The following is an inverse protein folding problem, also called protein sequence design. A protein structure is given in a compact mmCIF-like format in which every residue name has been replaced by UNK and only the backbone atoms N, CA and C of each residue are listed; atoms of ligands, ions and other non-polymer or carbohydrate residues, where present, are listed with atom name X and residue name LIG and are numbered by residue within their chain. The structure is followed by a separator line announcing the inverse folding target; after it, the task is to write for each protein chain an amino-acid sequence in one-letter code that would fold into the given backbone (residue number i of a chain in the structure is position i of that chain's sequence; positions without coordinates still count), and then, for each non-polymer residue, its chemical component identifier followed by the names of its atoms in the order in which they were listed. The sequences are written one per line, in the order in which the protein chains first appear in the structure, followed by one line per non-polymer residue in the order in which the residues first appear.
data_IF_007680990386
#
_entry.id   IF_007680990386
#
_cell.length_a   1.000
_cell.length_b   1.000
_cell.length_c   1.000
_cell.angle_alpha   90.00
_cell.angle_beta   90.00
_cell.angle_gamma   90.00
#
_symmetry.space_group_name_H-M   'P 1'
#
loop_
_entity.id
_entity.type
_entity.pdbx_description
1 polymer ?
#
# COMPACT_ATOMS: atom_id res chain seq x y z
N UNK A 1 39.88 -21.81 -6.08
CA UNK A 1 40.01 -22.75 -4.60
C UNK A 1 40.78 -21.52 -4.13
N UNK A 2 39.96 -20.90 -2.88
CA UNK A 2 40.54 -20.11 -1.74
C UNK A 2 39.39 -20.90 -0.55
N UNK A 3 39.72 -21.49 0.17
CA UNK A 3 39.05 -21.83 1.54
C UNK A 3 39.14 -20.99 2.51
N UNK A 4 38.23 -19.92 3.01
CA UNK A 4 38.50 -19.63 4.43
C UNK A 4 37.85 -19.76 5.46
N UNK A 5 38.40 -20.39 6.53
CA UNK A 5 38.20 -21.43 7.52
C UNK A 5 37.15 -20.47 8.63
N UNK A 6 36.63 -21.33 9.39
CA UNK A 6 35.30 -21.23 10.25
C UNK A 6 35.95 -20.66 11.78
N UNK A 7 35.95 -20.13 12.10
CA UNK A 7 36.63 -20.45 14.30
C UNK A 7 35.23 -19.41 14.81
N UNK A 8 34.70 -21.23 15.76
CA UNK A 8 34.31 -21.07 16.48
C UNK A 8 34.75 -20.19 18.07
N UNK A 9 34.05 -19.90 18.47
CA UNK A 9 34.36 -19.15 19.81
C UNK A 9 33.46 -19.30 20.93
N UNK A 10 33.25 -20.65 21.81
CA UNK A 10 32.59 -20.61 22.54
C UNK A 10 32.65 -19.61 23.82
N UNK A 11 32.11 -19.54 24.91
CA UNK A 11 31.83 -18.94 26.23
C UNK A 11 30.91 -18.04 26.84
N UNK A 12 30.46 -18.66 27.67
CA UNK A 12 30.69 -18.82 29.38
C UNK A 12 29.55 -17.85 30.28
N UNK A 13 28.52 -18.86 30.65
CA UNK A 13 27.28 -18.29 32.14
C UNK A 13 27.92 -18.15 33.04
N UNK A 14 26.80 -17.48 33.37
CA UNK A 14 27.01 -16.49 34.88
C UNK A 14 25.61 -16.04 35.64
N UNK A 15 24.75 -16.82 36.27
CA UNK A 15 24.34 -17.13 37.40
C UNK A 15 23.36 -15.68 38.06
N UNK A 16 21.99 -16.29 38.55
CA UNK A 16 21.29 -15.77 39.59
C UNK A 16 22.00 -14.55 40.20
N UNK A 17 20.75 -14.05 40.64
CA UNK A 17 20.60 -13.85 42.42
C UNK A 17 18.95 -13.43 42.55
N UNK A 18 18.58 -14.14 43.28
CA UNK A 18 16.82 -13.54 43.51
C UNK A 18 16.91 -12.48 44.93
N UNK A 19 15.78 -11.87 44.97
CA UNK A 19 15.40 -11.23 45.70
C UNK A 19 13.87 -10.25 46.38
N UNK A 20 13.50 -11.41 46.76
CA UNK A 20 12.06 -10.99 47.17
C UNK A 20 12.17 -9.89 48.65
N UNK A 21 11.35 -9.22 48.07
CA UNK A 21 10.79 -8.00 49.54
C UNK A 21 9.50 -7.81 49.22
N UNK A 22 8.69 -7.90 50.22
CA UNK A 22 7.49 -7.78 50.57
C UNK A 22 7.36 -7.26 51.61
N UNK A 23 6.39 -5.32 51.47
CA UNK A 23 5.90 -4.80 52.44
C UNK A 23 5.18 -3.48 52.11
N UNK A 24 4.09 -3.85 52.27
CA UNK A 24 3.00 -2.54 52.24
C UNK A 24 2.98 -1.67 52.42
N UNK A 25 2.01 -0.46 52.20
CA UNK A 25 1.82 0.80 52.70
C UNK A 25 0.83 1.64 51.80
N UNK A 26 -0.68 1.62 51.91
CA UNK A 26 -1.11 2.88 51.63
C UNK A 26 -0.63 4.02 51.42
N UNK A 27 -1.06 4.54 50.49
CA UNK A 27 -2.14 6.04 50.56
C UNK A 27 -1.88 6.43 49.22
N UNK A 28 -3.40 7.46 49.43
CA UNK A 28 -4.02 8.22 48.40
C UNK A 28 -2.98 9.77 47.70
N UNK A 29 -2.71 9.34 46.30
CA UNK A 29 -2.86 10.90 45.82
C UNK A 29 -3.21 10.52 44.62
N UNK A 30 -4.41 11.26 43.95
CA UNK A 30 -4.01 11.91 42.33
C UNK A 30 -3.51 13.13 41.68
N UNK A 31 -2.64 12.97 40.48
CA UNK A 31 -2.55 14.16 40.45
C UNK A 31 -3.48 14.21 38.71
N UNK A 32 -4.21 15.08 38.89
CA UNK A 32 -4.53 16.03 37.57
C UNK A 32 -4.21 15.49 36.29
N UNK A 33 -5.06 14.96 35.44
CA UNK A 33 -4.96 14.83 33.90
C UNK A 33 -4.94 15.63 33.34
N UNK A 34 -3.86 16.21 32.72
CA UNK A 34 -3.94 17.45 31.92
C UNK A 34 -4.15 16.45 30.37
N UNK A 35 -5.06 17.06 29.90
CA UNK A 35 -5.90 16.63 28.21
C UNK A 35 -5.00 16.84 27.51
N UNK A 36 -4.07 16.74 27.31
CA UNK A 36 -3.58 16.48 25.72
C UNK A 36 -4.34 16.19 24.67
N UNK A 37 -4.85 16.87 23.86
CA UNK A 37 -5.75 16.46 22.40
C UNK A 37 -4.79 16.44 21.51
N UNK A 38 -5.01 14.75 21.70
CA UNK A 38 -4.54 14.08 20.50
C UNK A 38 -5.43 14.03 19.72
N UNK A 39 -4.75 14.68 18.28
CA UNK A 39 -5.93 14.55 17.22
C UNK A 39 -5.85 13.20 16.52
N UNK A 40 -6.90 12.71 16.26
CA UNK A 40 -7.71 11.58 16.78
C UNK A 40 -7.31 11.36 15.25
N UNK A 41 -6.36 10.66 14.94
CA UNK A 41 -6.16 10.31 13.30
C UNK A 41 -7.50 8.83 13.27
N UNK A 42 -8.14 8.72 12.22
CA UNK A 42 -9.17 8.05 12.07
C UNK A 42 -9.06 6.39 11.65
N UNK A 43 -8.37 5.76 12.90
CA UNK A 43 -7.58 4.12 12.58
C UNK A 43 -8.81 3.22 11.96
N UNK A 44 -8.75 3.03 10.94
CA UNK A 44 -10.40 2.10 10.83
C UNK A 44 -10.18 0.97 11.70
N UNK A 45 -11.48 0.74 12.45
CA UNK A 45 -11.74 -0.23 13.32
C UNK A 45 -11.77 -1.87 12.88
N UNK A 46 -11.32 -3.08 13.33
CA UNK A 46 -10.95 -3.87 13.37
C UNK A 46 -11.79 -4.84 12.42
N UNK A 47 -13.16 -4.26 11.64
CA UNK A 47 -13.60 -4.81 10.05
C UNK A 47 -13.07 -4.88 9.06
N UNK A 48 -12.45 -3.37 9.33
CA UNK A 48 -11.68 -2.66 7.69
C UNK A 48 -10.28 -3.43 7.55
N UNK A 49 -10.00 -3.92 8.60
CA UNK A 49 -8.40 -4.53 8.42
C UNK A 49 -8.33 -5.92 7.51
N UNK A 50 -9.51 -6.92 7.88
CA UNK A 50 -9.66 -8.16 6.83
C UNK A 50 -10.15 -7.66 5.50
N UNK A 51 -11.45 -6.55 5.49
CA UNK A 51 -11.66 -6.23 3.80
C UNK A 51 -10.81 -5.57 3.03
N UNK A 52 -10.01 -4.94 3.72
CA UNK A 52 -8.54 -4.20 3.06
C UNK A 52 -7.52 -5.23 2.78
N UNK A 53 -7.29 -6.00 3.43
CA UNK A 53 -6.27 -7.21 2.63
C UNK A 53 -6.93 -7.99 1.68
N UNK A 54 -8.36 -8.49 2.07
CA UNK A 54 -9.08 -8.97 1.06
C UNK A 54 -9.32 -8.17 -0.53
N UNK A 55 -9.08 -6.95 -0.23
CA UNK A 55 -9.27 -5.86 -1.56
C UNK A 55 -8.22 -5.88 -2.00
N UNK A 56 -6.57 -5.84 -1.23
CA UNK A 56 -5.24 -5.73 -1.60
C UNK A 56 -4.88 -7.56 -2.32
N UNK A 57 -5.34 -8.55 -2.13
CA UNK A 57 -5.23 -9.58 -2.47
C UNK A 57 -6.30 -9.49 -3.98
N UNK A 58 -7.11 -9.15 -3.77
CA UNK A 58 -8.36 -8.98 -4.99
C UNK A 58 -7.36 -8.20 -6.18
N UNK A 59 -6.86 -6.97 -5.79
CA UNK A 59 -6.15 -6.03 -6.75
C UNK A 59 -4.31 -7.11 -7.38
N UNK A 60 -4.35 -7.51 -6.19
CA UNK A 60 -2.99 -8.20 -6.55
C UNK A 60 -2.95 -9.50 -7.51
N UNK A 61 -3.93 -9.92 -8.00
CA UNK A 61 -4.71 -11.17 -9.10
C UNK A 61 -5.12 -9.95 -10.25
N UNK A 62 -5.97 -9.29 -10.07
CA UNK A 62 -5.93 -8.16 -10.99
C UNK A 62 -4.97 -8.08 -11.77
N UNK A 63 -3.60 -7.17 -10.75
CA UNK A 63 -2.38 -6.83 -11.57
C UNK A 63 -1.68 -7.90 -12.27
N UNK A 64 -1.62 -9.41 -11.64
CA UNK A 64 -0.83 -10.33 -12.46
C UNK A 64 -1.67 -10.87 -13.79
N UNK A 65 -3.10 -10.69 -13.80
CA UNK A 65 -3.87 -11.18 -14.84
C UNK A 65 -3.76 -10.11 -15.99
N UNK A 66 -3.75 -8.86 -15.36
CA UNK A 66 -3.98 -7.85 -16.72
C UNK A 66 -3.43 -6.66 -17.04
N UNK A 67 -2.49 -6.15 -15.35
CA UNK A 67 -1.46 -5.13 -15.79
C UNK A 67 -0.06 -5.73 -15.93
N UNK A 68 0.51 -7.04 -15.67
CA UNK A 68 1.77 -7.35 -15.50
C UNK A 68 2.45 -7.39 -16.67
N UNK A 69 1.74 -7.53 -17.91
CA UNK A 69 2.38 -8.10 -19.48
C UNK A 69 2.93 -6.40 -19.60
N UNK A 70 2.34 -5.14 -19.95
CA UNK A 70 2.99 -3.43 -20.21
C UNK A 70 3.81 -3.65 -18.73
N UNK A 71 3.22 -3.36 -17.33
CA UNK A 71 4.39 -2.74 -16.41
C UNK A 71 5.04 -3.41 -15.83
N UNK A 72 5.27 -4.86 -16.08
CA UNK A 72 5.86 -5.88 -15.36
C UNK A 72 5.56 -6.56 -13.91
N UNK A 73 6.89 -7.17 -13.77
CA UNK A 73 6.07 -7.61 -12.15
C UNK A 73 6.48 -6.61 -11.09
N UNK A 74 7.74 -6.27 -10.93
CA UNK A 74 7.85 -4.93 -10.32
C UNK A 74 7.65 -3.56 -10.72
N UNK A 75 6.57 -3.66 -11.67
CA UNK A 75 6.04 -1.91 -11.57
C UNK A 75 6.72 -0.95 -12.34
N UNK A 76 7.90 -1.33 -12.86
CA UNK A 76 8.62 -0.69 -13.51
C UNK A 76 8.28 -0.21 -15.38
N UNK A 77 7.58 -1.04 -15.35
CA UNK A 77 7.29 -0.76 -17.14
C UNK A 77 8.00 -1.25 -17.79
N UNK A 78 8.18 -0.52 -19.16
CA UNK A 78 9.17 -0.31 -20.37
C UNK A 78 9.96 0.75 -20.55
N UNK A 79 10.60 1.06 -20.66
CA UNK A 79 11.31 2.37 -21.24
C UNK A 79 10.86 2.59 -22.50
N UNK A 80 10.38 3.70 -22.64
CA UNK A 80 9.63 4.46 -24.04
C UNK A 80 8.54 3.48 -24.74
N UNK A 81 7.92 2.31 -24.28
CA UNK A 81 6.90 1.67 -24.35
C UNK A 81 5.48 2.02 -23.32
N UNK A 82 5.98 1.57 -22.27
CA UNK A 82 4.96 1.69 -20.88
C UNK A 82 5.38 2.21 -19.95
N UNK A 83 4.94 2.94 -19.14
CA UNK A 83 4.98 3.90 -18.19
C UNK A 83 5.52 2.90 -16.68
N UNK A 84 6.32 3.44 -15.92
CA UNK A 84 6.64 2.69 -14.38
C UNK A 84 5.19 3.47 -14.01
N UNK A 85 5.09 2.67 -13.04
CA UNK A 85 4.17 2.33 -11.48
C UNK A 85 5.20 2.79 -10.74
N UNK A 86 5.72 2.33 -9.95
CA UNK A 86 7.17 2.71 -9.34
C UNK A 86 7.17 4.31 -9.13
N UNK A 87 7.08 4.78 -7.93
CA UNK A 87 7.39 6.60 -7.38
C UNK A 87 6.20 7.02 -9.05
N UNK A 88 5.16 6.69 -9.21
CA UNK A 88 4.46 8.04 -10.48
C UNK A 88 3.60 8.88 -9.73
N UNK A 89 4.39 10.02 -10.55
CA UNK A 89 3.41 11.21 -9.39
C UNK A 89 2.16 11.15 -10.03
N UNK A 90 1.60 11.05 -11.06
CA UNK A 90 0.36 10.46 -11.49
C UNK A 90 -0.66 9.69 -10.60
N UNK A 91 0.09 8.80 -10.07
CA UNK A 91 -0.86 7.70 -9.45
C UNK A 91 -0.91 7.82 -7.75
N UNK A 92 0.52 8.55 -7.10
CA UNK A 92 0.41 9.16 -5.91
C UNK A 92 -0.47 10.41 -5.34
N UNK A 93 -0.50 11.06 -6.50
CA UNK A 93 -1.28 12.34 -6.44
C UNK A 93 -3.35 12.36 -7.16
N UNK A 94 -2.95 11.39 -8.21
CA UNK A 94 -4.58 11.55 -8.46
C UNK A 94 -5.32 10.71 -8.97
N UNK A 95 -5.12 9.97 -7.44
CA UNK A 95 -5.64 8.49 -7.38
C UNK A 95 -7.18 7.95 -7.79
N UNK A 96 -7.88 8.99 -7.84
CA UNK A 96 -9.59 8.96 -8.55
C UNK A 96 -9.35 9.13 -9.89
N UNK A 97 -8.10 9.78 -10.34
CA UNK A 97 -8.51 9.94 -12.35
C UNK A 97 -7.72 8.53 -12.24
N UNK A 98 -6.83 8.31 -11.53
CA UNK A 98 -6.07 6.97 -11.90
C UNK A 98 -7.05 5.31 -11.95
N UNK A 99 -8.03 5.25 -10.66
CA UNK A 99 -9.34 4.60 -10.76
C UNK A 99 -10.05 4.60 -12.14
N UNK A 100 -10.29 6.22 -12.30
CA UNK A 100 -11.38 6.10 -14.43
C UNK A 100 -10.27 5.50 -14.84
N UNK A 101 -9.15 6.02 -14.83
CA UNK A 101 -8.05 5.50 -16.24
C UNK A 101 -8.34 3.83 -16.53
N UNK A 102 -8.00 3.06 -15.16
CA UNK A 102 -8.33 1.56 -15.21
C UNK A 102 -9.79 1.21 -15.57
N UNK A 103 -10.48 2.25 -15.60
CA UNK A 103 -12.15 1.84 -15.89
C UNK A 103 -12.30 2.06 -17.44
N UNK A 104 -11.70 3.26 -17.64
CA UNK A 104 -11.81 4.01 -19.17
C UNK A 104 -11.54 3.92 -20.35
N UNK A 105 -10.00 3.33 -19.71
CA UNK A 105 -8.75 3.49 -20.72
C UNK A 105 -8.08 4.82 -20.67
N UNK A 106 -6.62 4.99 -20.97
CA UNK A 106 -5.88 5.94 -21.17
C UNK A 106 -6.31 6.60 -21.89
N UNK A 107 -6.82 6.05 -23.52
CA UNK A 107 -7.24 7.30 -24.68
C UNK A 107 -8.36 8.25 -24.20
N UNK A 108 -9.34 7.72 -23.33
CA UNK A 108 -10.21 8.33 -22.74
C UNK A 108 -9.91 9.37 -21.02
N UNK A 109 -8.79 8.68 -20.92
CA UNK A 109 -9.15 9.53 -19.24
C UNK A 109 -7.41 9.09 -19.64
N UNK A 110 -6.52 10.81 -20.23
CA UNK A 110 -5.20 10.77 -19.99
C UNK A 110 -4.60 10.97 -18.64
N UNK A 111 -3.33 10.58 -18.48
CA UNK A 111 -2.48 10.85 -17.44
C UNK A 111 -2.35 12.73 -17.42
N UNK A 112 -1.56 13.24 -16.51
CA UNK A 112 -1.29 14.44 -16.77
C UNK A 112 0.01 14.49 -17.26
N UNK A 113 0.75 14.91 -17.94
CA UNK A 113 2.17 14.86 -18.08
C UNK A 113 2.28 15.62 -19.65
N UNK A 114 3.64 15.93 -19.67
CA UNK A 114 4.02 16.33 -21.47
C UNK A 114 4.60 14.84 -22.03
N UNK A 115 4.38 13.55 -21.48
CA UNK A 115 5.04 12.28 -21.82
C UNK A 115 3.57 11.42 -22.91
N UNK A 116 3.80 11.49 -24.02
CA UNK A 116 3.48 10.52 -25.11
C UNK A 116 3.26 9.00 -24.93
N UNK A 117 2.88 8.42 -24.50
CA UNK A 117 3.35 6.91 -25.19
C UNK A 117 2.91 6.35 -26.09
N UNK A 118 3.62 5.37 -26.69
CA UNK A 118 2.97 4.66 -28.46
C UNK A 118 1.90 4.40 -28.52
N UNK A 119 1.14 3.31 -27.43
CA UNK A 119 0.20 2.95 -27.34
C UNK A 119 -1.08 3.58 -25.65
N UNK A 120 -2.32 3.83 -26.15
CA UNK A 120 -2.69 3.70 -24.92
C UNK A 120 -3.20 2.87 -24.26
N UNK A 121 -3.00 2.71 -23.05
CA UNK A 121 -3.99 1.54 -22.32
C UNK A 121 -5.14 1.36 -21.96
N UNK A 122 -6.04 0.42 -22.89
CA UNK A 122 -6.70 0.02 -22.86
C UNK A 122 -7.89 -0.34 -21.45
N UNK A 123 -8.96 -0.45 -21.13
CA UNK A 123 -9.99 -0.21 -20.03
C UNK A 123 -9.58 -1.98 -19.34
N UNK A 124 -8.98 -1.87 -18.03
CA UNK A 124 -8.60 -3.30 -17.74
C UNK A 124 -9.24 -3.59 -16.30
N UNK A 125 -10.98 -2.90 -16.20
CA UNK A 125 -11.75 -3.56 -14.93
C UNK A 125 -12.88 -2.92 -15.56
N UNK A 126 -13.92 -4.06 -15.09
CA UNK A 126 -15.57 -3.77 -15.57
C UNK A 126 -16.19 -2.98 -14.55
N UNK A 127 -15.67 -2.67 -13.03
CA UNK A 127 -16.14 -2.54 -11.64
C UNK A 127 -15.39 -1.73 -11.01
N UNK A 128 -15.97 -0.76 -9.74
CA UNK A 128 -15.20 0.31 -9.22
C UNK A 128 -14.38 -0.40 -8.19
N UNK A 129 -15.02 -1.78 -7.93
CA UNK A 129 -14.39 -2.45 -6.95
C UNK A 129 -13.28 -3.41 -7.37
N UNK A 130 -12.88 -3.88 -8.90
CA UNK A 130 -12.01 -4.27 -9.15
C UNK A 130 -10.72 -3.05 -9.18
N UNK A 131 -11.53 -1.43 -10.00
CA UNK A 131 -10.35 -1.21 -10.40
C UNK A 131 -9.75 -0.18 -9.25
N UNK A 132 -10.51 0.00 -7.78
CA UNK A 132 -9.95 0.08 -6.87
C UNK A 132 -9.28 -0.54 -6.03
N UNK A 133 -9.74 -1.59 -6.03
CA UNK A 133 -8.91 -2.65 -5.49
C UNK A 133 -7.09 -3.11 -6.25
N UNK A 134 -7.33 -2.99 -7.53
CA UNK A 134 -5.95 -3.21 -7.97
C UNK A 134 -5.09 -1.83 -8.20
N UNK A 135 -5.97 -0.74 -8.53
CA UNK A 135 -5.32 0.68 -7.65
C UNK A 135 -4.61 0.72 -6.09
N UNK A 136 -5.27 0.62 -5.45
CA UNK A 136 -4.66 0.37 -3.90
C UNK A 136 -3.71 -1.13 -4.09
N UNK A 137 -3.57 -2.20 -4.55
CA UNK A 137 -2.41 -2.84 -4.51
C UNK A 137 -1.30 -2.00 -5.36
N UNK A 138 -1.23 -1.54 -6.34
CA UNK A 138 -0.58 -0.75 -7.10
C UNK A 138 0.29 0.50 -5.91
N UNK A 139 -0.57 1.18 -5.49
CA UNK A 139 -0.57 2.35 -4.51
C UNK A 139 0.52 1.80 -3.32
N UNK A 140 0.49 0.17 -2.66
CA UNK A 140 1.25 0.00 -1.18
C UNK A 140 2.00 -0.90 -2.08
N UNK A 141 2.28 -0.92 -3.07
CA UNK A 141 3.40 -2.18 -3.85
C UNK A 141 4.70 -1.38 -4.22
N UNK A 142 5.27 -2.11 -4.66
CA UNK A 142 6.80 -1.85 -5.57
C UNK A 142 7.42 -0.35 -5.05
N UNK A 143 7.72 -0.28 -3.69
CA UNK A 143 8.29 0.48 -3.05
C UNK A 143 7.44 1.66 -2.69
N UNK A 144 6.03 1.73 -3.40
CA UNK A 144 4.73 3.18 -2.97
C UNK A 144 4.31 3.00 -1.96
N UNK A 145 4.12 4.46 -1.58
CA UNK A 145 3.19 4.20 0.06
C UNK A 145 2.57 5.33 -0.67
N UNK A 146 1.67 5.12 -1.00
CA UNK A 146 0.09 6.19 -1.72
C UNK A 146 -0.81 6.36 -0.99
N UNK A 147 -1.07 5.10 0.19
CA UNK A 147 -2.16 5.08 0.75
C UNK A 147 -3.01 4.91 0.50
N UNK A 148 -4.53 5.18 0.52
CA UNK A 148 -5.66 4.07 -0.57
C UNK A 148 -6.63 5.26 -0.63
N UNK A 149 -7.54 4.64 -1.85
CA UNK A 149 -8.74 5.50 -2.35
C UNK A 149 -9.96 4.33 -2.17
N UNK A 150 -11.07 4.73 -1.45
CA UNK A 150 -12.32 3.94 -1.26
C UNK A 150 -13.36 4.05 -2.14
N UNK A 151 -14.52 3.23 -2.51
CA UNK A 151 -15.59 3.14 -3.49
C UNK A 151 -16.28 4.41 -3.53
N UNK A 152 -16.47 5.13 -1.80
CA UNK A 152 -16.91 6.59 -1.80
C UNK A 152 -16.02 7.81 -2.77
N UNK A 153 -14.76 7.38 -2.80
CA UNK A 153 -13.53 8.53 -3.93
C UNK A 153 -14.38 8.27 -4.61
N UNK A 154 -14.39 7.71 -5.15
CA UNK A 154 -15.07 7.26 -6.59
C UNK A 154 -16.04 7.27 -7.50
N UNK A 155 -17.19 6.95 -6.16
CA UNK A 155 -18.91 7.06 -6.74
C UNK A 155 -19.20 8.01 -8.02
N UNK A 156 -18.73 8.96 -8.04
CA UNK A 156 -18.40 9.66 -9.10
C UNK A 156 -18.16 9.92 -10.71
N UNK A 157 -16.93 8.64 -10.45
CA UNK A 157 -16.88 8.43 -11.85
C UNK A 157 -17.34 7.53 -12.80
N UNK A 158 -17.84 7.90 -13.77
CA UNK A 158 -18.67 7.09 -14.99
C UNK A 158 -17.79 6.10 -15.68
N UNK A 159 -18.23 4.45 -15.95
CA UNK A 159 -17.74 4.06 -16.53
C UNK A 159 -18.76 4.09 -18.32
N UNK A 160 -17.52 4.35 -19.18
CA UNK A 160 -17.79 4.77 -20.78
C UNK A 160 -18.61 3.32 -21.07
N UNK A 161 -19.06 3.42 -21.91
CA UNK A 161 -19.63 2.54 -22.94
C UNK A 161 -18.58 1.70 -23.67
N UNK A 162 -18.46 0.65 -23.93
CA UNK A 162 -17.45 0.16 -24.51
C UNK A 162 -18.12 -0.73 -25.44
#
# INVERSE_FOLDING_TARGET
MKKLTYVMALGIAGASLLMTSCGGGAEKQAPKQETAVQKEEAQPAAGTNNEMAAQLARGEQIYKTKCIACHQANGQGLPNAFPTLVGSEFLLKEKVLAVSQVLNGSANVPSHGNIKWPAPMPPQADTKEDAVAVINYVLNNFGNNGGYVSLEDVKDVQILPR
#
